data_IF_950052232559
#
_entry.id   IF_950052232559
#
_cell.length_a   1.000
_cell.length_b   1.000
_cell.length_c   1.000
_cell.angle_alpha   90.00
_cell.angle_beta   90.00
_cell.angle_gamma   90.00
#
_symmetry.space_group_name_H-M   'P 1'
#
loop_
_entity.id
_entity.type
_entity.pdbx_description
1 polymer ?
#
# COMPACT_ATOMS: atom_id res chain seq x y z
N UNK A 1 8.20 13.65 -29.35
CA UNK A 1 8.20 12.28 -28.90
C UNK A 1 7.45 11.79 -27.26
N UNK A 2 6.28 11.58 -27.62
CA UNK A 2 5.44 11.35 -26.65
C UNK A 2 5.75 9.75 -25.86
N UNK A 3 6.41 9.40 -24.81
CA UNK A 3 6.88 8.03 -24.10
C UNK A 3 5.82 7.20 -24.46
N UNK A 4 5.13 6.06 -25.20
CA UNK A 4 4.55 5.32 -24.88
C UNK A 4 5.13 4.09 -24.01
N UNK A 5 3.94 3.70 -23.07
CA UNK A 5 4.76 2.77 -22.08
C UNK A 5 4.34 1.61 -22.55
N UNK A 6 5.43 0.66 -23.23
CA UNK A 6 5.11 -0.43 -23.84
C UNK A 6 4.45 -1.70 -22.88
N UNK A 7 3.93 -1.46 -21.41
CA UNK A 7 3.23 -2.24 -21.03
C UNK A 7 1.88 -2.16 -20.90
N UNK A 8 1.01 -2.83 -20.35
CA UNK A 8 -0.37 -2.88 -20.41
C UNK A 8 -0.48 -1.97 -18.76
N UNK A 9 -1.37 -1.63 -18.20
CA UNK A 9 -1.73 -1.80 -17.20
C UNK A 9 -1.71 -2.54 -15.96
N UNK A 10 -2.14 -3.82 -16.80
CA UNK A 10 -2.40 -5.30 -15.85
C UNK A 10 -0.90 -5.39 -15.62
N UNK A 11 -0.07 -5.33 -16.83
CA UNK A 11 1.09 -5.82 -16.84
C UNK A 11 2.07 -5.34 -15.97
N UNK A 12 1.81 -4.21 -15.54
CA UNK A 12 2.14 -3.21 -14.82
C UNK A 12 1.95 -3.74 -13.21
N UNK A 13 1.23 -3.72 -13.14
CA UNK A 13 -0.14 -4.76 -12.34
C UNK A 13 1.16 -6.18 -11.43
N UNK A 14 1.53 -7.03 -12.70
CA UNK A 14 1.68 -7.99 -12.59
C UNK A 14 3.38 -8.04 -11.75
N UNK A 15 4.25 -6.62 -12.50
CA UNK A 15 5.29 -6.30 -11.70
C UNK A 15 5.54 -5.39 -10.65
N UNK A 16 4.39 -5.22 -10.23
CA UNK A 16 4.43 -4.19 -9.24
C UNK A 16 5.69 -4.85 -7.87
N UNK A 17 6.75 -4.71 -7.43
CA UNK A 17 8.01 -5.46 -7.22
C UNK A 17 7.02 -5.23 -5.28
N UNK A 18 6.33 -4.71 -4.86
CA UNK A 18 5.93 -4.31 -3.58
C UNK A 18 4.82 -5.32 -3.30
N UNK A 19 4.64 -6.08 -4.14
CA UNK A 19 3.61 -7.13 -4.38
C UNK A 19 2.07 -6.88 -3.72
N UNK A 20 1.79 -5.74 -3.77
CA UNK A 20 0.20 -5.04 -3.31
C UNK A 20 -0.63 -5.06 -4.41
N UNK A 21 -1.64 -5.84 -4.61
CA UNK A 21 -3.14 -6.18 -5.35
C UNK A 21 -3.81 -4.39 -4.90
N UNK A 22 -4.63 -4.48 -5.85
CA UNK A 22 -5.85 -3.71 -5.90
C UNK A 22 -6.82 -4.28 -4.78
N UNK A 23 -7.40 -3.66 -4.13
CA UNK A 23 -8.09 -4.40 -3.16
C UNK A 23 -7.31 -5.18 -1.91
N UNK A 24 -6.12 -4.65 -1.80
CA UNK A 24 -5.58 -5.42 -0.44
C UNK A 24 -5.52 -4.10 0.36
N UNK A 25 -5.63 -4.71 2.02
CA UNK A 25 -5.92 -3.79 2.83
C UNK A 25 -4.80 -3.48 3.49
N UNK A 26 -4.08 -2.50 3.62
CA UNK A 26 -2.96 -1.90 3.86
C UNK A 26 -2.66 -0.53 4.87
N UNK A 27 -1.81 -1.04 5.78
CA UNK A 27 -1.85 0.38 6.85
C UNK A 27 -0.95 1.32 5.70
N UNK A 28 -1.02 2.51 5.95
CA UNK A 28 -1.01 4.02 5.97
C UNK A 28 0.67 4.47 7.00
N UNK A 29 1.18 5.21 6.29
CA UNK A 29 2.48 5.34 7.36
C UNK A 29 2.09 6.52 8.42
N UNK A 30 0.81 6.59 8.20
CA UNK A 30 -0.19 7.48 9.17
C UNK A 30 -0.13 6.76 10.52
N UNK A 31 0.32 5.10 10.30
CA UNK A 31 -0.90 4.23 11.20
C UNK A 31 -2.20 3.88 10.76
N UNK A 32 -3.41 4.63 9.98
CA UNK A 32 -4.17 4.74 9.83
C UNK A 32 -4.27 3.24 8.55
N UNK A 33 -5.30 2.63 8.74
CA UNK A 33 -5.38 1.31 7.63
C UNK A 33 -6.28 1.66 6.37
N UNK A 34 -6.60 1.05 5.79
CA UNK A 34 -7.61 1.65 4.52
C UNK A 34 -6.98 0.26 2.90
N UNK A 35 -8.14 0.17 2.40
CA UNK A 35 -7.85 -0.49 1.07
C UNK A 35 -7.42 0.27 0.29
N UNK A 36 -6.49 -0.88 -0.95
CA UNK A 36 -5.96 0.21 -1.90
C UNK A 36 -6.74 0.11 -3.63
N UNK A 37 -6.69 1.16 -3.66
CA UNK A 37 -7.79 1.41 -4.41
C UNK A 37 -7.22 1.72 -6.03
N UNK A 38 -5.52 1.97 -6.39
CA UNK A 38 -4.99 1.67 -7.19
C UNK A 38 -3.73 1.53 -7.26
N UNK A 39 -3.73 0.83 -7.74
CA UNK A 39 -1.45 0.45 -8.07
C UNK A 39 -1.17 0.99 -9.20
N UNK A 40 0.23 1.78 -9.06
CA UNK A 40 0.70 2.27 -10.21
C UNK A 40 2.01 1.47 -9.93
N UNK A 41 3.06 1.96 -11.01
CA UNK A 41 4.38 0.85 -10.95
C UNK A 41 5.31 1.25 -9.58
N UNK A 42 4.93 2.96 -9.18
CA UNK A 42 6.01 3.43 -7.93
C UNK A 42 4.81 3.94 -7.13
N UNK A 43 3.49 4.56 -7.14
CA UNK A 43 2.47 4.93 -6.35
C UNK A 43 1.51 4.15 -6.33
N UNK A 44 0.75 4.36 -5.09
CA UNK A 44 -0.35 3.83 -4.76
C UNK A 44 -1.65 4.80 -4.42
N UNK A 45 -2.35 5.08 -4.49
CA UNK A 45 -4.27 5.18 -3.97
C UNK A 45 -4.27 4.19 -2.99
N UNK A 46 -4.57 4.44 -2.02
CA UNK A 46 -5.51 4.00 -0.60
C UNK A 46 -6.56 4.76 -0.10
N UNK A 47 -7.77 4.04 -0.47
CA UNK A 47 -9.05 4.65 0.19
C UNK A 47 -9.00 4.47 2.05
N UNK A 48 -8.85 5.55 2.84
CA UNK A 48 -8.30 5.37 4.19
C UNK A 48 -9.95 5.20 4.66
N UNK A 49 -9.90 4.04 5.64
CA UNK A 49 -10.97 4.07 6.37
C UNK A 49 -11.35 4.83 7.30
N UNK A 50 -10.61 5.91 7.70
CA UNK A 50 -11.10 6.58 8.75
C UNK A 50 -10.33 8.42 7.48
N UNK A 51 -10.77 9.21 7.52
CA UNK A 51 -9.97 10.14 6.97
C UNK A 51 -10.13 10.48 5.97
N UNK A 52 -9.44 11.18 5.12
CA UNK A 52 -8.59 11.52 3.56
C UNK A 52 -8.30 10.66 3.05
N UNK A 53 -8.67 9.97 1.77
CA UNK A 53 -7.55 9.33 1.27
C UNK A 53 -6.28 9.37 0.98
N UNK A 54 -5.38 8.37 1.13
CA UNK A 54 -4.02 8.64 1.04
C UNK A 54 -3.37 8.47 -0.89
N UNK A 55 -2.17 8.84 -1.25
CA UNK A 55 -1.59 8.87 -2.35
C UNK A 55 -0.10 9.18 -1.80
N UNK A 56 0.37 8.08 -2.33
CA UNK A 56 1.96 8.15 -2.07
C UNK A 56 3.10 6.56 -2.79
N UNK A 57 4.09 7.03 -1.66
CA UNK A 57 4.91 5.54 -2.22
C UNK A 57 4.36 4.40 -2.38
N UNK A 58 4.25 3.19 -3.00
CA UNK A 58 4.22 2.13 -2.28
C UNK A 58 4.89 0.85 -1.31
N UNK A 59 6.50 1.87 -1.29
CA UNK A 59 7.49 1.52 -0.26
C UNK A 59 7.03 1.80 0.95
N UNK A 60 5.98 2.54 1.17
CA UNK A 60 5.70 3.42 2.29
C UNK A 60 4.36 2.69 3.17
N UNK A 61 3.79 2.07 1.89
CA UNK A 61 2.79 1.10 2.58
C UNK A 61 3.31 -0.28 3.31
N UNK A 62 2.31 -1.12 4.28
CA UNK A 62 2.59 -1.83 5.16
C UNK A 62 1.45 -2.99 4.35
N UNK A 63 1.62 -4.50 4.27
CA UNK A 63 0.56 -5.09 4.09
C UNK A 63 -0.04 -4.97 5.70
N UNK A 64 -1.19 -4.99 5.73
CA UNK A 64 -2.06 -4.97 6.96
C UNK A 64 -2.15 -6.83 7.48
N UNK A 65 -1.54 -6.64 8.52
CA UNK A 65 -1.88 -8.58 8.71
C UNK A 65 -3.45 -8.72 9.60
N UNK A 66 -3.91 -9.89 9.52
CA UNK A 66 -5.04 -9.27 10.09
C UNK A 66 -5.47 -9.74 11.84
N UNK A 67 -4.28 -10.17 11.94
CA UNK A 67 -3.88 -10.37 13.47
C UNK A 67 -3.56 -8.73 14.30
N UNK A 68 -3.36 -7.43 13.73
CA UNK A 68 -2.75 -6.50 14.20
C UNK A 68 -3.89 -5.39 14.34
N UNK A 69 -5.36 -5.54 14.01
CA UNK A 69 -6.15 -5.42 13.96
C UNK A 69 -7.05 -5.04 15.69
N UNK A 70 -6.12 -3.98 16.52
CA UNK A 70 -6.45 -3.95 17.70
C UNK A 70 -5.15 -3.75 18.74
N UNK A 71 -3.43 -3.88 18.32
CA UNK A 71 -2.58 -3.83 19.06
C UNK A 71 -1.68 -2.32 19.14
N UNK A 72 -1.88 -1.68 19.65
CA UNK A 72 -1.46 -0.35 20.17
C UNK A 72 0.10 0.09 20.56
N UNK A 73 0.83 0.44 19.61
CA UNK A 73 1.70 0.43 19.11
C UNK A 73 2.92 0.03 20.56
N UNK A 74 3.18 -0.98 21.15
CA UNK A 74 4.18 -1.41 22.43
C UNK A 74 4.10 -2.52 22.02
N UNK A 75 5.31 -3.40 21.17
CA UNK A 75 6.09 -3.59 21.96
C UNK A 75 7.01 -4.28 20.28
N UNK A 76 8.57 -3.09 20.17
CA UNK A 76 9.36 -3.89 19.14
C UNK A 76 10.34 -3.13 19.02
N UNK A 77 11.00 -3.79 20.46
CA UNK A 77 11.81 -2.98 21.52
C UNK A 77 12.36 -4.22 22.30
N UNK A 78 12.35 -5.53 22.16
CA UNK A 78 13.04 -6.05 23.00
C UNK A 78 13.80 -7.77 22.15
N UNK A 79 14.40 -7.30 21.39
CA UNK A 79 15.21 -8.15 20.83
C UNK A 79 17.04 -8.07 21.74
N UNK A 80 17.09 -8.66 22.93
CA UNK A 80 18.41 -8.81 23.52
C UNK A 80 18.95 -10.59 23.17
#
# INVERSE_FOLDING_TARGET
>A
MTWQCPYTPLELHQFNPHGFAYGDRVVLPDSRTGMVSKVGYKYGHVDADAGADWKGYLTELRPAIPDEVGLPRMQQLSLL
#
